data_IF_561433935173
#
_entry.id   IF_561433935173
#
_cell.length_a   1.000
_cell.length_b   1.000
_cell.length_c   1.000
_cell.angle_alpha   90.00
_cell.angle_beta   90.00
_cell.angle_gamma   90.00
#
_symmetry.space_group_name_H-M   'P 1'
#
loop_
_entity.id
_entity.type
_entity.pdbx_description
1 polymer ?
#
# COMPACT_ATOMS: atom_id res chain seq x y z
N UNK A 1 -19.02 6.34 -37.43
CA UNK A 1 -18.41 7.23 -38.69
C UNK A 1 -17.24 6.44 -39.05
N UNK A 2 -17.06 4.78 -38.79
CA UNK A 2 -15.77 4.46 -39.30
C UNK A 2 -15.74 3.48 -40.43
N UNK A 3 -16.78 3.40 -40.89
CA UNK A 3 -17.34 1.81 -41.98
C UNK A 3 -16.84 2.72 -43.52
N UNK A 4 -16.84 3.71 -43.97
CA UNK A 4 -16.63 4.66 -45.21
C UNK A 4 -15.13 4.49 -45.05
N UNK A 5 -14.40 5.10 -44.30
CA UNK A 5 -12.71 5.18 -44.89
C UNK A 5 -12.15 3.51 -44.76
N UNK A 6 -12.78 2.68 -44.19
CA UNK A 6 -12.31 1.11 -44.80
C UNK A 6 -12.69 0.83 -46.27
N UNK A 7 -14.26 1.01 -46.14
CA UNK A 7 -14.25 0.23 -48.25
C UNK A 7 -13.37 1.50 -48.98
N UNK A 8 -13.15 2.79 -48.65
CA UNK A 8 -12.28 3.72 -49.45
C UNK A 8 -10.61 2.90 -49.93
N UNK A 9 -10.40 2.60 -48.58
CA UNK A 9 -8.70 2.17 -48.90
C UNK A 9 -8.90 0.33 -49.27
N UNK A 10 -9.93 -0.49 -49.48
CA UNK A 10 -10.00 -1.06 -49.95
C UNK A 10 -10.11 -1.45 -51.69
N UNK A 11 -10.60 0.06 -52.25
CA UNK A 11 -11.11 0.24 -53.95
C UNK A 11 -9.87 1.16 -54.14
N UNK A 12 -8.62 1.74 -53.64
CA UNK A 12 -7.80 1.92 -53.93
C UNK A 12 -6.35 1.00 -53.93
N UNK A 13 -6.57 0.48 -52.61
CA UNK A 13 -5.73 -0.77 -52.76
C UNK A 13 -6.03 -1.98 -53.73
N UNK A 14 -6.99 -2.37 -54.12
CA UNK A 14 -7.29 -2.82 -55.47
C UNK A 14 -7.18 -2.39 -56.89
N UNK A 15 -6.83 -1.18 -56.65
CA UNK A 15 -6.32 0.13 -57.74
C UNK A 15 -5.15 -0.43 -58.07
N UNK A 16 -4.29 -0.36 -56.69
CA UNK A 16 -2.92 0.22 -56.67
C UNK A 16 -2.87 -1.30 -57.68
N UNK A 17 -3.35 -2.84 -57.29
CA UNK A 17 -3.30 -4.31 -57.78
C UNK A 17 -3.42 -4.41 -59.48
N UNK A 18 -3.99 -3.29 -60.21
CA UNK A 18 -4.38 -3.26 -61.23
C UNK A 18 -5.99 -4.56 -61.37
N UNK A 19 -6.69 -4.88 -60.28
CA UNK A 19 -7.85 -5.66 -60.01
C UNK A 19 -9.48 -4.89 -59.89
N UNK A 20 -9.30 -4.88 -61.12
CA UNK A 20 -11.15 -3.79 -61.46
C UNK A 20 -11.51 -4.18 -62.32
N UNK A 21 -12.88 -3.67 -62.30
CA UNK A 21 -14.04 -3.62 -63.30
C UNK A 21 -14.11 -2.22 -64.05
N UNK A 22 -14.03 -2.18 -65.34
CA UNK A 22 -14.05 -0.72 -66.03
C UNK A 22 -15.32 0.24 -65.91
N UNK A 23 -16.05 0.40 -65.11
CA UNK A 23 -17.04 1.10 -64.58
C UNK A 23 -16.05 1.58 -62.78
N UNK A 24 -15.61 1.06 -62.30
CA UNK A 24 -15.28 1.30 -61.09
C UNK A 24 -13.61 2.18 -61.33
N UNK A 25 -13.05 2.21 -62.22
CA UNK A 25 -12.08 2.76 -62.59
C UNK A 25 -12.47 4.70 -62.79
N UNK A 26 -13.22 4.78 -63.70
CA UNK A 26 -14.04 6.27 -63.66
C UNK A 26 -13.99 7.08 -62.22
N UNK A 27 -14.88 6.14 -61.55
CA UNK A 27 -15.15 7.21 -60.43
C UNK A 27 -14.20 6.99 -59.54
N UNK A 28 -12.90 6.11 -59.35
CA UNK A 28 -11.97 6.41 -58.56
C UNK A 28 -10.99 7.14 -59.22
N UNK A 29 -10.82 7.54 -60.52
CA UNK A 29 -10.18 8.69 -61.27
C UNK A 29 -10.51 9.71 -61.14
N UNK A 30 -12.46 9.83 -60.68
CA UNK A 30 -12.90 11.30 -60.55
C UNK A 30 -12.07 11.98 -58.98
N UNK A 31 -12.07 11.08 -57.76
CA UNK A 31 -11.89 11.08 -56.88
C UNK A 31 -10.34 11.03 -56.56
N UNK A 32 -8.97 10.68 -57.02
CA UNK A 32 -8.13 11.18 -56.92
C UNK A 32 -7.76 12.42 -57.75
N UNK A 33 -8.41 13.09 -59.03
CA UNK A 33 -8.31 14.18 -59.17
C UNK A 33 -9.11 15.08 -58.04
N UNK A 34 -9.58 14.88 -57.30
CA UNK A 34 -10.61 16.10 -56.24
C UNK A 34 -9.84 15.66 -55.17
N UNK A 35 -9.29 14.61 -54.70
CA UNK A 35 -8.29 14.40 -53.19
C UNK A 35 -6.99 14.59 -52.71
N UNK A 36 -6.11 15.23 -52.63
CA UNK A 36 -4.58 15.13 -52.88
C UNK A 36 -4.21 14.12 -51.72
N UNK A 37 -5.20 13.90 -50.35
CA UNK A 37 -4.80 12.82 -49.49
C UNK A 37 -5.14 11.58 -50.13
N UNK A 38 -6.27 11.27 -50.83
CA UNK A 38 -6.12 10.26 -51.74
C UNK A 38 -5.10 9.62 -53.00
N UNK A 39 -4.13 10.73 -53.67
CA UNK A 39 -3.39 10.47 -53.77
C UNK A 39 -1.93 10.28 -53.28
N UNK A 40 -1.51 10.44 -52.29
CA UNK A 40 -0.91 10.39 -51.22
C UNK A 40 -0.49 9.24 -50.57
N UNK A 41 -1.95 8.40 -50.57
CA UNK A 41 -2.28 7.28 -50.06
C UNK A 41 -2.21 6.18 -51.54
N UNK A 42 -1.92 6.42 -52.34
CA UNK A 42 -1.88 5.92 -53.74
C UNK A 42 -0.68 5.50 -53.59
N UNK A 43 0.13 6.63 -54.03
CA UNK A 43 1.50 6.56 -54.29
C UNK A 43 2.39 5.60 -53.02
N UNK A 44 2.05 5.93 -51.78
CA UNK A 44 2.47 5.05 -50.66
C UNK A 44 2.69 3.37 -50.90
N UNK A 45 1.11 3.12 -51.49
CA UNK A 45 0.79 1.78 -51.93
C UNK A 45 1.49 1.23 -52.87
N UNK A 46 1.19 1.75 -53.54
CA UNK A 46 2.68 2.10 -55.09
C UNK A 46 3.82 1.38 -54.68
N UNK A 47 4.47 2.26 -54.02
CA UNK A 47 5.94 1.97 -53.42
C UNK A 47 6.00 0.59 -52.27
N UNK A 48 5.50 0.42 -51.20
CA UNK A 48 4.79 -0.55 -50.81
C UNK A 48 5.19 -2.25 -51.80
N UNK A 49 4.15 -1.76 -52.79
CA UNK A 49 3.77 -2.93 -53.56
C UNK A 49 5.13 -3.47 -54.64
N UNK A 50 5.90 -1.83 -55.25
CA UNK A 50 7.25 -2.10 -55.88
C UNK A 50 8.00 -3.00 -55.41
N UNK A 51 8.43 -2.44 -53.69
CA UNK A 51 9.51 -3.49 -53.16
C UNK A 51 8.83 -5.06 -53.05
N UNK A 52 7.55 -5.40 -53.10
CA UNK A 52 7.41 -6.47 -53.31
C UNK A 52 7.60 -7.45 -54.33
N UNK A 53 7.66 -6.71 -55.68
CA UNK A 53 7.28 -7.22 -56.57
C UNK A 53 9.41 -7.42 -57.08
N UNK A 54 9.79 -6.25 -56.25
CA UNK A 54 11.40 -7.26 -56.58
C UNK A 54 11.98 -8.58 -56.64
N UNK A 55 10.95 -9.30 -56.16
CA UNK A 55 11.28 -10.81 -55.90
C UNK A 55 10.14 -11.59 -57.03
N UNK A 56 9.54 -10.89 -57.58
CA UNK A 56 8.68 -11.47 -58.73
C UNK A 56 9.40 -11.38 -60.31
N UNK A 57 10.65 -10.85 -60.32
CA UNK A 57 11.87 -11.45 -61.31
C UNK A 57 12.66 -12.44 -61.06
N UNK A 58 12.61 -13.16 -60.06
CA UNK A 58 13.43 -14.32 -59.74
C UNK A 58 12.92 -15.39 -60.77
N UNK A 59 13.78 -15.66 -61.73
CA UNK A 59 13.65 -17.36 -62.04
C UNK A 59 13.76 -18.23 -60.99
N UNK A 60 12.62 -19.90 -61.16
CA UNK A 60 12.26 -20.68 -60.59
C UNK A 60 13.71 -21.45 -60.17
N UNK A 61 13.75 -21.39 -58.99
CA UNK A 61 15.19 -22.04 -58.84
C UNK A 61 15.42 -23.57 -59.54
N UNK A 62 16.66 -23.55 -59.97
CA UNK A 62 16.62 -24.96 -60.50
C UNK A 62 16.38 -26.14 -59.69
N UNK A 63 15.70 -27.11 -60.47
CA UNK A 63 15.28 -28.09 -59.72
C UNK A 63 16.00 -29.05 -59.29
N UNK A 64 17.27 -29.10 -58.50
CA UNK A 64 18.07 -29.42 -57.82
C UNK A 64 18.74 -29.08 -56.66
N UNK A 65 18.08 -27.62 -56.64
CA UNK A 65 18.54 -26.55 -55.97
C UNK A 65 18.53 -27.35 -54.33
N UNK A 66 16.62 -27.70 -54.18
CA UNK A 66 16.67 -28.02 -52.65
C UNK A 66 17.72 -29.05 -51.82
N UNK A 67 17.93 -30.25 -52.90
CA UNK A 67 18.72 -31.14 -52.68
C UNK A 67 20.37 -30.47 -52.91
N UNK A 68 20.77 -29.69 -53.74
CA UNK A 68 22.04 -29.07 -53.14
C UNK A 68 22.26 -28.74 -52.07
N UNK A 69 21.07 -27.94 -51.35
CA UNK A 69 21.27 -27.17 -50.42
C UNK A 69 21.33 -28.34 -49.18
N UNK A 70 20.61 -29.06 -49.21
CA UNK A 70 20.46 -30.34 -48.07
C UNK A 70 22.04 -30.88 -48.49
N UNK A 71 22.48 -31.44 -49.59
CA UNK A 71 23.53 -31.93 -48.91
C UNK A 71 24.38 -31.04 -48.74
N UNK A 72 24.81 -29.56 -48.89
CA UNK A 72 25.81 -28.60 -48.58
C UNK A 72 25.45 -28.20 -47.22
N UNK A 73 24.48 -28.21 -46.51
CA UNK A 73 24.51 -27.89 -44.92
C UNK A 73 24.48 -29.37 -44.17
N UNK A 74 24.32 -30.71 -44.73
CA UNK A 74 24.60 -31.75 -44.04
C UNK A 74 26.51 -31.59 -43.84
N UNK A 75 27.46 -31.27 -45.49
CA UNK A 75 28.78 -31.29 -45.44
C UNK A 75 29.09 -30.61 -44.23
N UNK A 76 28.46 -28.79 -44.44
CA UNK A 76 28.83 -27.82 -43.77
C UNK A 76 28.35 -28.63 -41.67
N UNK A 77 27.55 -29.53 -41.65
CA UNK A 77 27.73 -29.84 -40.17
C UNK A 77 28.87 -30.65 -39.93
N UNK A 78 29.67 -31.39 -41.01
CA UNK A 78 30.50 -32.48 -40.83
C UNK A 78 31.95 -31.42 -40.65
N UNK A 79 31.65 -30.25 -41.30
CA UNK A 79 32.93 -29.70 -41.09
C UNK A 79 32.96 -28.48 -40.05
N UNK A 80 33.67 -28.59 -39.00
CA UNK A 80 33.80 -27.29 -37.89
C UNK A 80 35.05 -26.76 -38.75
N UNK A 81 34.55 -25.54 -39.68
CA UNK A 81 35.29 -24.59 -40.09
C UNK A 81 35.91 -23.45 -38.75
N UNK A 82 36.61 -23.29 -38.32
CA UNK A 82 36.98 -22.37 -37.63
C UNK A 82 36.13 -20.70 -38.00
N UNK A 83 34.53 -20.52 -38.49
CA UNK A 83 34.35 -19.48 -38.55
C UNK A 83 34.84 -18.37 -37.47
N UNK A 84 36.49 -17.77 -38.53
CA UNK A 84 36.88 -16.54 -38.19
C UNK A 84 36.20 -15.37 -38.64
N UNK A 85 34.98 -15.39 -37.35
CA UNK A 85 34.31 -14.07 -37.01
C UNK A 85 35.14 -13.04 -36.99
N UNK A 86 35.12 -12.14 -37.96
CA UNK A 86 35.11 -10.25 -37.92
C UNK A 86 34.69 -10.28 -36.61
N UNK A 87 34.60 -9.77 -35.67
CA UNK A 87 33.85 -9.38 -34.27
C UNK A 87 34.62 -8.60 -34.44
N UNK A 88 34.02 -7.41 -36.03
CA UNK A 88 34.37 -6.09 -35.31
C UNK A 88 32.74 -5.67 -36.01
N UNK A 89 31.96 -5.48 -34.84
CA UNK A 89 30.79 -5.01 -34.65
C UNK A 89 29.60 -5.68 -33.90
N UNK A 90 29.88 -6.11 -32.94
CA UNK A 90 29.24 -6.54 -31.88
C UNK A 90 29.60 -5.87 -30.65
N UNK A 91 30.98 -4.84 -30.65
CA UNK A 91 30.55 -3.93 -29.16
C UNK A 91 29.39 -2.80 -29.16
N UNK A 92 29.17 -2.05 -30.81
CA UNK A 92 28.06 -1.13 -30.30
C UNK A 92 26.50 -1.95 -30.18
N UNK A 93 26.41 -2.80 -30.34
CA UNK A 93 25.11 -3.37 -29.82
C UNK A 93 25.27 -3.85 -28.25
N UNK A 94 26.36 -4.17 -27.74
CA UNK A 94 26.47 -4.44 -26.74
C UNK A 94 26.39 -2.94 -25.34
N UNK A 95 26.68 -2.28 -25.92
CA UNK A 95 26.69 -0.79 -25.54
C UNK A 95 25.48 -0.22 -25.51
N UNK A 96 24.43 -0.06 -26.59
CA UNK A 96 23.05 0.07 -26.62
C UNK A 96 22.02 -1.06 -25.79
N UNK A 97 22.17 -2.28 -25.67
CA UNK A 97 21.41 -2.93 -24.73
C UNK A 97 22.40 -2.27 -23.22
N UNK A 98 23.10 -2.48 -22.70
CA UNK A 98 23.41 -2.02 -21.24
C UNK A 98 23.63 -0.35 -20.97
N UNK A 99 23.20 0.50 -22.22
CA UNK A 99 22.43 1.66 -22.07
C UNK A 99 20.89 1.96 -21.80
N UNK A 100 20.40 1.46 -22.62
CA UNK A 100 18.74 0.92 -22.65
C UNK A 100 18.52 0.15 -20.82
N UNK A 101 19.53 -0.80 -20.50
CA UNK A 101 19.05 -1.53 -19.27
C UNK A 101 19.47 -0.69 -18.24
N UNK A 102 20.42 0.41 -18.60
CA UNK A 102 20.22 1.13 -17.40
C UNK A 102 19.41 2.34 -17.13
N UNK A 103 18.61 2.95 -18.34
CA UNK A 103 17.79 3.70 -18.58
C UNK A 103 16.50 3.13 -17.83
N UNK A 104 16.10 1.68 -18.34
CA UNK A 104 14.96 0.82 -17.62
C UNK A 104 15.28 0.43 -16.02
N UNK A 105 16.42 0.39 -15.66
CA UNK A 105 17.13 0.40 -14.00
C UNK A 105 16.33 1.86 -13.17
N UNK A 106 17.07 2.78 -13.98
CA UNK A 106 16.88 4.29 -13.86
C UNK A 106 15.35 4.92 -13.42
N UNK A 107 14.40 4.73 -14.52
CA UNK A 107 12.82 4.50 -14.68
C UNK A 107 12.34 3.06 -13.63
N UNK A 108 12.83 2.23 -13.24
CA UNK A 108 12.38 1.33 -11.86
C UNK A 108 12.57 1.79 -10.96
N UNK A 109 13.55 2.04 -10.44
CA UNK A 109 14.21 3.36 -9.41
C UNK A 109 13.57 4.18 -9.01
N UNK A 110 12.85 5.59 -9.98
CA UNK A 110 12.02 6.66 -10.09
C UNK A 110 10.98 5.86 -9.41
N UNK A 111 10.31 5.14 -10.37
CA UNK A 111 9.21 4.10 -9.97
C UNK A 111 9.17 3.68 -8.48
N UNK A 112 10.06 2.99 -8.17
CA UNK A 112 9.60 2.83 -6.44
C UNK A 112 10.01 3.84 -5.73
N UNK A 113 10.88 4.98 -6.04
CA UNK A 113 10.94 6.28 -4.85
C UNK A 113 9.11 6.46 -5.12
N UNK A 114 9.00 6.80 -6.16
CA UNK A 114 7.12 7.63 -6.38
C UNK A 114 6.28 6.32 -5.77
N UNK A 115 6.33 5.57 -5.80
CA UNK A 115 5.65 4.58 -4.77
C UNK A 115 5.83 3.87 -3.43
N UNK A 116 7.22 4.46 -2.85
CA UNK A 116 7.45 4.37 -1.60
C UNK A 116 7.02 5.71 -1.01
N UNK A 117 6.78 7.04 -1.65
CA UNK A 117 6.87 8.31 -1.47
C UNK A 117 5.36 8.19 -0.93
N UNK A 118 4.20 7.41 -2.00
CA UNK A 118 2.94 7.77 -1.22
C UNK A 118 2.69 6.52 -0.51
N UNK A 119 3.02 5.45 -0.31
CA UNK A 119 2.84 3.90 0.42
C UNK A 119 3.47 4.51 1.84
N UNK A 120 4.32 5.11 2.02
CA UNK A 120 4.64 5.36 3.38
C UNK A 120 3.51 6.13 4.10
N UNK A 121 3.06 7.61 3.90
CA UNK A 121 2.12 8.28 4.15
C UNK A 121 0.74 7.58 4.58
N UNK A 122 0.77 6.65 3.88
CA UNK A 122 -0.65 6.02 3.61
C UNK A 122 -0.66 4.71 5.16
N UNK A 123 0.24 4.07 5.15
CA UNK A 123 0.65 3.00 6.22
C UNK A 123 0.53 4.11 7.51
N UNK A 124 1.58 4.95 7.45
CA UNK A 124 1.93 5.74 8.68
C UNK A 124 -0.05 6.45 9.06
N UNK A 125 -0.91 6.89 8.17
CA UNK A 125 -1.70 7.20 8.38
C UNK A 125 -2.55 5.92 8.96
N UNK A 126 -2.49 4.87 8.15
CA UNK A 126 -3.54 3.58 8.66
C UNK A 126 -2.77 2.96 10.43
N UNK A 127 -1.62 2.99 10.42
CA UNK A 127 -1.14 2.72 11.91
C UNK A 127 -2.11 3.74 12.86
N UNK A 128 -1.47 4.90 12.37
CA UNK A 128 -2.78 6.24 13.32
C UNK A 128 -4.44 5.82 13.82
N UNK A 129 -4.97 5.52 12.46
CA UNK A 129 -6.38 5.15 12.84
C UNK A 129 -6.25 3.89 13.63
N UNK A 130 -5.34 2.96 13.46
CA UNK A 130 -5.65 1.49 14.25
C UNK A 130 -5.37 1.92 15.57
N UNK A 131 -4.22 2.46 15.98
CA UNK A 131 -3.72 3.71 17.57
C UNK A 131 -4.98 3.95 18.15
N UNK A 132 -6.07 5.02 17.11
CA UNK A 132 -6.88 5.48 17.94
C UNK A 132 -8.05 4.08 18.12
N UNK A 133 -8.57 3.59 17.08
CA UNK A 133 -9.71 2.62 17.58
C UNK A 133 -9.22 2.01 18.69
N UNK A 134 -7.75 1.28 18.68
CA UNK A 134 -7.07 0.53 19.78
C UNK A 134 -7.44 0.92 21.14
N UNK A 135 -7.14 2.48 21.56
CA UNK A 135 -7.14 3.29 22.52
C UNK A 135 -8.68 3.65 22.65
N UNK A 136 -9.54 3.63 21.73
CA UNK A 136 -10.90 3.93 21.92
C UNK A 136 -11.43 2.65 22.75
N UNK A 137 -11.34 1.73 22.28
CA UNK A 137 -11.74 0.17 22.50
C UNK A 137 -11.25 0.08 23.96
N UNK A 138 -10.36 0.37 24.18
CA UNK A 138 -9.70 0.47 26.09
C UNK A 138 -10.61 0.80 26.73
N UNK A 139 -10.49 2.60 26.17
CA UNK A 139 -11.28 3.30 26.91
C UNK A 139 -12.93 2.23 27.19
N UNK A 140 -13.65 1.66 26.41
CA UNK A 140 -14.68 1.10 26.59
C UNK A 140 -14.89 -0.06 27.51
N UNK A 141 -13.89 -1.30 27.14
CA UNK A 141 -13.62 -1.80 28.32
C UNK A 141 -13.09 -1.55 29.92
N UNK A 142 -12.57 -0.62 29.89
CA UNK A 142 -12.41 0.38 31.10
C UNK A 142 -13.96 0.84 31.67
N UNK A 143 -14.43 1.34 30.62
CA UNK A 143 -16.03 1.57 30.98
C UNK A 143 -16.78 0.46 31.96
N UNK A 144 -16.92 -0.77 30.82
CA UNK A 144 -17.81 -1.84 31.69
C UNK A 144 -16.94 -2.16 32.60
N UNK A 145 -15.59 -2.62 32.92
CA UNK A 145 -15.49 -2.56 33.98
C UNK A 145 -15.76 -1.82 35.50
N UNK A 146 -15.87 -0.62 35.23
CA UNK A 146 -16.61 0.41 36.17
C UNK A 146 -17.81 0.74 36.21
N UNK A 147 -18.61 0.22 35.56
CA UNK A 147 -20.08 -0.16 35.86
C UNK A 147 -20.10 -1.54 36.09
N UNK A 148 -19.29 -2.36 35.99
CA UNK A 148 -19.97 -3.91 36.45
C UNK A 148 -18.90 -3.89 38.07
N UNK A 149 -18.03 -2.45 38.74
CA UNK A 149 -17.37 -2.78 39.84
C UNK A 149 -18.64 -1.80 40.55
N UNK A 150 -19.52 -1.00 39.92
CA UNK A 150 -20.53 0.39 40.59
C UNK A 150 -21.59 -0.90 40.71
N UNK A 151 -22.12 -1.63 40.19
CA UNK A 151 -22.75 -2.75 39.82
C UNK A 151 -23.00 -3.55 41.58
N UNK A 152 -21.30 -4.03 41.80
CA UNK A 152 -20.87 -4.93 42.70
C UNK A 152 -21.07 -4.31 44.33
N UNK A 153 -21.15 -2.26 44.01
CA UNK A 153 -21.46 -2.06 45.32
C UNK A 153 -22.65 -1.61 45.55
N UNK A 154 -22.91 -1.17 47.09
CA UNK A 154 -24.34 -1.07 46.80
C UNK A 154 -25.18 0.06 47.12
N UNK A 155 -23.78 1.27 46.77
CA UNK A 155 -24.45 2.71 46.15
C UNK A 155 -23.66 3.05 45.09
N UNK A 156 -23.55 2.31 43.89
CA UNK A 156 -22.76 2.34 42.91
C UNK A 156 -21.72 3.23 42.77
N UNK A 157 -21.16 3.32 43.84
CA UNK A 157 -19.34 3.98 43.74
C UNK A 157 -19.16 3.79 42.56
N UNK A 158 -17.58 4.51 41.87
CA UNK A 158 -16.56 3.85 41.64
C UNK A 158 -15.62 4.19 42.31
N UNK A 159 -14.41 3.98 41.84
CA UNK A 159 -13.14 3.42 42.42
C UNK A 159 -13.27 4.67 43.19
N UNK A 160 -12.75 4.80 44.50
CA UNK A 160 -12.47 6.24 45.19
C UNK A 160 -11.18 6.33 45.36
N UNK A 161 -10.51 7.88 45.47
CA UNK A 161 -9.27 8.14 45.77
C UNK A 161 -9.33 8.64 47.12
N UNK A 162 -8.53 7.92 48.22
CA UNK A 162 -8.52 8.68 49.58
C UNK A 162 -7.95 9.82 49.55
N UNK A 163 -7.96 10.69 50.42
CA UNK A 163 -7.58 11.62 50.67
C UNK A 163 -6.21 11.70 51.30
N UNK A 164 -5.96 10.48 51.93
CA UNK A 164 -4.27 10.49 52.86
C UNK A 164 -4.58 8.48 52.75
N UNK A 165 -2.88 7.95 52.80
CA UNK A 165 -3.03 6.72 53.29
C UNK A 165 -2.36 6.23 51.81
N UNK A 166 -2.25 4.61 51.79
CA UNK A 166 -1.50 4.11 50.58
C UNK A 166 -1.99 4.25 48.89
N UNK A 167 -3.85 4.69 49.35
CA UNK A 167 -4.48 4.72 48.43
C UNK A 167 -5.01 6.66 47.32
N UNK A 168 -3.85 7.18 48.33
CA UNK A 168 -4.28 8.19 47.71
C UNK A 168 -3.59 8.87 46.90
N UNK A 169 -3.62 8.63 45.43
CA UNK A 169 -3.53 8.58 44.59
C UNK A 169 -4.27 8.23 43.09
N UNK A 170 -4.34 9.22 41.89
CA UNK A 170 -5.49 9.35 40.62
C UNK A 170 -5.29 7.97 40.13
N UNK A 171 -4.34 6.93 40.07
CA UNK A 171 -3.95 5.63 39.27
C UNK A 171 -4.42 4.46 40.31
N UNK A 172 -5.32 4.63 40.98
CA UNK A 172 -5.69 3.80 42.56
C UNK A 172 -6.83 3.01 42.09
N UNK A 173 -7.55 3.64 40.89
CA UNK A 173 -8.60 2.57 39.53
C UNK A 173 -7.98 1.03 39.39
N UNK A 174 -6.78 1.17 38.98
CA UNK A 174 -6.17 0.17 38.36
C UNK A 174 -6.15 -1.29 39.45
N UNK A 175 -5.30 -0.58 40.12
CA UNK A 175 -4.31 -2.03 41.04
C UNK A 175 -6.15 -2.38 42.05
N UNK A 176 -7.76 -1.13 42.01
CA UNK A 176 -8.86 -1.63 42.84
C UNK A 176 -9.47 -2.33 41.95
N UNK A 177 -9.38 -2.54 40.45
CA UNK A 177 -10.07 -2.96 39.49
C UNK A 177 -9.61 -4.77 39.40
N UNK A 178 -8.14 -4.46 39.32
CA UNK A 178 -7.40 -5.82 39.30
C UNK A 178 -7.99 -6.64 40.54
N UNK A 179 -8.30 -6.09 41.63
CA UNK A 179 -8.24 -6.91 43.01
C UNK A 179 -9.48 -7.26 43.12
N UNK A 180 -10.68 -6.61 42.84
CA UNK A 180 -11.99 -7.40 42.20
C UNK A 180 -12.24 -7.99 40.88
N UNK A 181 -11.15 -8.50 40.20
CA UNK A 181 -10.85 -9.29 38.97
C UNK A 181 -11.78 -8.95 37.82
N UNK A 182 -11.96 -7.47 37.78
CA UNK A 182 -12.43 -7.00 36.58
C UNK A 182 -11.82 -6.08 35.31
N UNK A 183 -10.65 -6.05 35.82
CA UNK A 183 -9.45 -6.24 35.13
C UNK A 183 -8.64 -7.28 35.11
N UNK A 184 -8.70 -8.42 34.18
CA UNK A 184 -7.90 -9.50 32.74
C UNK A 184 -6.88 -9.39 33.22
N UNK A 185 -5.93 -10.11 33.39
CA UNK A 185 -4.04 -9.99 33.46
C UNK A 185 -3.74 -9.29 32.39
N UNK A 186 -4.06 -9.35 31.15
CA UNK A 186 -3.55 -8.69 29.87
C UNK A 186 -4.19 -6.98 29.63
N UNK A 187 -5.19 -6.43 30.65
CA UNK A 187 -5.62 -4.64 29.59
C UNK A 187 -4.33 -4.39 30.04
N UNK A 188 -4.03 -3.90 28.53
CA UNK A 188 -2.95 -2.49 28.10
C UNK A 188 -3.27 -1.54 29.23
N UNK A 189 -3.00 -1.13 30.00
CA UNK A 189 -3.00 0.39 30.88
C UNK A 189 -2.25 1.58 29.97
N UNK A 190 -1.52 0.91 29.12
CA UNK A 190 -0.84 1.82 28.36
C UNK A 190 -1.55 2.00 26.79
N UNK A 191 -1.63 3.68 26.38
CA UNK A 191 -2.02 3.88 24.93
C UNK A 191 -1.50 3.45 24.36
N UNK A 192 -1.75 2.47 22.78
CA UNK A 192 -1.28 2.21 21.68
C UNK A 192 -0.56 3.30 21.14
N UNK A 193 -0.92 5.06 20.88
CA UNK A 193 -0.62 5.28 20.44
C UNK A 193 0.40 5.93 20.78
N UNK A 194 0.79 6.15 22.57
CA UNK A 194 2.19 6.02 23.37
C UNK A 194 2.60 5.24 23.83
N UNK A 195 3.27 4.83 22.39
CA UNK A 195 4.07 2.82 23.20
C UNK A 195 5.35 2.96 24.30
N UNK A 196 4.99 3.91 25.23
CA UNK A 196 6.14 4.35 25.98
C UNK A 196 6.50 3.59 27.17
N UNK A 197 5.70 2.71 27.87
CA UNK A 197 5.46 2.14 29.12
C UNK A 197 4.85 1.02 28.88
N UNK A 198 5.79 -0.57 29.41
CA UNK A 198 5.31 -1.51 29.97
C UNK A 198 4.29 -1.19 31.47
N UNK A 199 2.97 -2.13 31.01
CA UNK A 199 2.37 -1.80 32.38
C UNK A 199 3.36 -1.88 33.45
N UNK A 200 3.18 -1.40 34.97
CA UNK A 200 3.80 -2.06 35.77
C UNK A 200 2.75 -2.54 36.40
N UNK A 201 2.77 -3.88 36.79
CA UNK A 201 2.08 -4.51 37.66
C UNK A 201 1.66 -4.07 39.34
N UNK A 202 0.76 -3.07 39.50
CA UNK A 202 0.73 -2.89 40.86
C UNK A 202 -0.56 -3.66 41.65
N UNK A 203 0.04 -4.09 42.76
CA UNK A 203 -0.91 -4.77 43.62
C UNK A 203 -0.95 -3.62 44.85
N UNK A 204 -2.31 -3.74 45.52
CA UNK A 204 -2.69 -2.51 46.28
C UNK A 204 -1.62 -3.08 47.82
N UNK A 205 -1.62 -4.63 47.89
CA UNK A 205 -0.85 -5.14 49.29
C UNK A 205 0.82 -4.67 49.26
N UNK A 206 1.26 -4.55 48.09
CA UNK A 206 2.78 -3.97 47.83
C UNK A 206 2.84 -2.65 47.97
N UNK A 207 1.77 -2.20 47.42
CA UNK A 207 1.75 -0.26 48.01
C UNK A 207 1.05 0.33 49.35
N UNK A 208 0.90 -0.90 50.06
CA UNK A 208 0.34 -0.08 51.38
C UNK A 208 1.64 -0.64 52.16
N UNK A 209 1.92 -2.19 51.67
CA UNK A 209 3.64 -2.39 52.44
C UNK A 209 4.42 -0.40 52.01
N UNK A 210 4.55 -0.80 51.06
CA UNK A 210 5.99 0.30 51.02
C UNK A 210 5.40 1.90 51.47
N UNK A 211 4.36 2.28 51.70
CA UNK A 211 3.79 3.45 52.42
C UNK A 211 3.85 2.92 53.65
N UNK A 212 3.79 2.10 54.13
CA UNK A 212 4.09 1.80 55.85
C UNK A 212 5.47 1.95 56.19
N UNK A 213 6.34 1.31 55.39
CA UNK A 213 7.71 1.66 55.41
C UNK A 213 8.41 1.88 55.09
N UNK A 214 7.70 3.69 55.09
CA UNK A 214 8.09 4.90 54.84
C UNK A 214 9.19 4.94 53.74
N UNK A 215 8.75 3.89 52.55
CA UNK A 215 10.10 3.91 51.49
C UNK A 215 9.46 4.90 50.04
N UNK A 216 9.38 6.28 50.89
CA UNK A 216 8.99 7.44 49.58
C UNK A 216 9.24 7.05 48.46
N UNK A 217 10.71 7.01 48.00
CA UNK A 217 10.91 7.42 46.50
C UNK A 217 10.51 5.96 45.91
N UNK A 218 10.11 4.46 46.55
CA UNK A 218 9.47 3.32 46.34
C UNK A 218 8.25 3.58 45.44
N UNK A 219 7.52 4.20 46.60
CA UNK A 219 6.12 4.31 46.55
C UNK A 219 5.84 5.54 45.09
N UNK A 220 6.64 6.48 45.38
CA UNK A 220 6.56 8.04 44.57
C UNK A 220 6.48 7.50 42.99
N UNK A 221 7.61 6.50 42.99
CA UNK A 221 7.55 6.22 41.22
C UNK A 221 6.45 5.00 40.89
N UNK A 222 6.51 4.00 41.96
CA UNK A 222 4.96 3.13 41.50
C UNK A 222 3.35 3.88 41.19
N UNK A 223 3.51 4.89 41.93
CA UNK A 223 2.19 5.78 42.03
C UNK A 223 2.19 6.74 40.88
N UNK A 224 3.23 6.64 39.96
CA UNK A 224 3.82 7.26 39.16
C UNK A 224 3.40 7.01 37.65
N UNK A 225 3.77 5.46 37.72
CA UNK A 225 3.36 4.64 36.78
C UNK A 225 1.98 3.96 36.33
N UNK A 226 1.57 3.73 37.94
CA UNK A 226 0.44 2.74 37.84
C UNK A 226 -0.98 3.32 37.73
N UNK A 227 -1.55 4.47 36.84
CA UNK A 227 -2.60 4.69 36.36
C UNK A 227 -2.01 4.77 34.77
N UNK A 228 -0.94 4.27 34.34
CA UNK A 228 -0.56 4.52 32.58
C UNK A 228 -0.88 5.22 31.97
N UNK A 229 -1.26 5.14 30.91
CA UNK A 229 -1.55 6.59 29.87
C UNK A 229 -2.72 7.39 30.36
N UNK A 230 -3.59 6.57 31.09
CA UNK A 230 -5.01 7.43 31.21
C UNK A 230 -5.67 8.11 32.64
N UNK A 231 -6.07 8.93 32.16
CA UNK A 231 -6.45 10.07 33.32
C UNK A 231 -7.79 9.76 33.52
N UNK A 232 -7.97 9.48 35.11
CA UNK A 232 -9.06 9.49 35.95
C UNK A 232 -9.76 10.33 36.77
N UNK A 233 -10.62 10.55 36.98
CA UNK A 233 -11.42 11.65 37.66
C UNK A 233 -11.70 11.29 39.08
N UNK A 234 -10.96 11.92 39.51
CA UNK A 234 -11.05 12.11 41.12
C UNK A 234 -12.59 11.90 41.75
N UNK A 235 -13.72 12.98 41.34
CA UNK A 235 -14.59 13.34 41.66
C UNK A 235 -14.61 14.67 41.78
N UNK A 236 -15.35 15.52 42.88
CA UNK A 236 -14.77 17.05 43.38
C UNK A 236 -14.73 16.62 44.79
N UNK A 237 -14.55 18.04 45.55
CA UNK A 237 -14.20 18.47 46.97
C UNK A 237 -15.30 19.75 47.39
N UNK A 238 -15.96 18.87 48.15
CA UNK A 238 -17.09 20.06 48.67
C UNK A 238 -16.53 20.28 50.14
N UNK A 239 -16.20 21.89 50.41
CA UNK A 239 -16.05 22.08 51.74
C UNK A 239 -15.23 21.41 52.68
N UNK A 240 -14.13 20.61 52.12
CA UNK A 240 -13.48 19.43 52.86
C UNK A 240 -14.02 18.38 52.90
N UNK A 241 -14.60 17.97 52.17
CA UNK A 241 -15.56 16.88 51.75
C UNK A 241 -15.06 16.00 50.61
N UNK A 242 -14.35 15.39 50.60
CA UNK A 242 -13.73 14.62 48.67
C UNK A 242 -15.14 13.63 48.53
N UNK A 243 -15.51 14.21 47.36
CA UNK A 243 -16.84 13.22 47.31
C UNK A 243 -15.91 12.37 45.68
N UNK A 244 -16.23 10.84 45.77
CA UNK A 244 -15.81 9.95 44.63
C UNK A 244 -17.30 10.44 43.40
N UNK A 245 -16.70 9.80 42.22
CA UNK A 245 -17.99 9.21 41.72
C UNK A 245 -18.62 8.29 41.40
N UNK A 246 -20.26 8.51 41.28
CA UNK A 246 -21.09 7.48 41.16
C UNK A 246 -22.13 6.82 40.03
N UNK A 247 -22.28 5.97 39.26
CA UNK A 247 -23.03 5.78 38.16
C UNK A 247 -23.99 6.95 38.14
N UNK A 248 -24.95 7.30 39.45
CA UNK A 248 -26.10 8.83 39.47
C UNK A 248 -25.34 9.71 39.02
N UNK A 249 -23.52 10.15 38.74
CA UNK A 249 -23.15 11.41 38.09
C UNK A 249 -24.07 11.54 37.18
N UNK A 250 -24.23 12.95 37.01
CA UNK A 250 -24.77 13.45 35.44
C UNK A 250 -23.95 13.16 34.03
N UNK A 251 -24.31 12.26 33.64
CA UNK A 251 -24.24 11.75 31.89
C UNK A 251 -22.89 12.73 31.15
N UNK A 252 -22.71 13.94 31.72
CA UNK A 252 -21.89 14.41 31.14
C UNK A 252 -20.26 14.65 31.79
N UNK A 253 -20.11 14.18 32.98
CA UNK A 253 -19.18 13.51 33.61
C UNK A 253 -17.64 12.99 32.94
N UNK A 254 -17.19 13.43 32.48
CA UNK A 254 -16.23 12.59 32.24
C UNK A 254 -14.89 11.48 33.47
N UNK A 255 -15.47 10.11 32.94
CA UNK A 255 -14.86 9.71 33.64
C UNK A 255 -13.22 8.63 33.86
N UNK A 256 -13.12 8.98 32.55
CA UNK A 256 -11.54 8.37 32.25
C UNK A 256 -11.52 9.20 30.98
N UNK A 257 -9.73 9.57 30.68
CA UNK A 257 -9.59 10.25 29.53
C UNK A 257 -8.12 9.78 29.22
N UNK A 258 -7.90 9.63 27.80
CA UNK A 258 -6.63 9.31 27.33
C UNK A 258 -5.29 11.21 27.50
N UNK A 259 -4.03 10.57 28.43
CA UNK A 259 -3.40 11.33 28.02
C UNK A 259 -2.44 11.95 27.10
N UNK A 260 -3.25 11.60 26.33
CA UNK A 260 -2.37 12.05 24.44
C UNK A 260 -3.07 13.06 24.35
#
# INVERSE_FOLDING_TARGET
MTNENGEDMDQILRYAMNIHESAEVAEIKRRLLSEPEAQAHLEVMRKNLALLNEDSALDPPSFNLAKKTIIRVRDAQTRTMPFKSKTEQIQSLNNYRNSIRRFDLLVAAGLLVIISGVLAPWLHQARTQAEKLASANNMREFHKSFQHYASLQPDGKFPFVEPSGPRSFAGVFIPTLRQHGLLGDYHSVSCPANQRKLPTETNLDQLASMYENKSKSGYERLIKDAGGDYAYSLGYNNEGTLTGLTNKSPGDSPILADKT
#
